data_IF_469678719114
#
_entry.id   IF_469678719114
#
_cell.length_a   1.000
_cell.length_b   1.000
_cell.length_c   1.000
_cell.angle_alpha   90.00
_cell.angle_beta   90.00
_cell.angle_gamma   90.00
#
_symmetry.space_group_name_H-M   'P 1'
#
loop_
_entity.id
_entity.type
_entity.pdbx_description
1 polymer ?
#
# COMPACT_ATOMS: atom_id res chain seq x y z
N UNK A 1 -36.43 63.08 23.80
CA UNK A 1 -35.78 62.06 24.31
C UNK A 1 -35.42 60.63 24.23
N UNK A 2 -36.84 60.23 24.02
CA UNK A 2 -36.97 58.60 23.90
C UNK A 2 -36.03 58.07 22.35
N UNK A 3 -35.67 59.26 21.07
CA UNK A 3 -35.15 58.97 20.47
C UNK A 3 -33.64 58.34 20.73
N UNK A 4 -33.01 59.04 21.47
CA UNK A 4 -31.28 59.27 21.80
C UNK A 4 -31.17 57.73 22.22
N UNK A 5 -32.02 57.45 23.36
CA UNK A 5 -32.04 56.07 24.14
C UNK A 5 -31.88 55.14 23.26
N UNK A 6 -32.78 54.65 22.17
CA UNK A 6 -32.70 53.55 21.57
C UNK A 6 -32.02 53.36 20.55
N UNK A 7 -30.83 54.64 20.45
CA UNK A 7 -29.29 54.30 19.50
C UNK A 7 -28.32 53.63 20.04
N UNK A 8 -28.49 54.18 21.97
CA UNK A 8 -27.49 53.75 22.66
C UNK A 8 -27.69 51.92 22.88
N UNK A 9 -29.06 51.53 23.21
CA UNK A 9 -29.08 50.48 22.78
C UNK A 9 -28.67 49.37 21.66
N UNK A 10 -28.86 50.11 21.05
CA UNK A 10 -28.41 49.40 19.61
C UNK A 10 -26.92 48.83 19.61
N UNK A 11 -26.21 49.82 19.61
CA UNK A 11 -24.91 49.94 19.56
C UNK A 11 -24.06 49.32 21.20
N UNK A 12 -25.11 49.43 22.08
CA UNK A 12 -24.52 48.60 23.10
C UNK A 12 -24.83 46.61 23.07
N UNK A 13 -25.97 46.28 22.33
CA UNK A 13 -26.39 45.00 21.54
C UNK A 13 -25.21 44.56 20.65
N UNK A 14 -25.13 45.79 19.97
CA UNK A 14 -23.84 45.24 18.83
C UNK A 14 -22.47 44.87 19.54
N UNK A 15 -21.74 45.64 20.34
CA UNK A 15 -20.88 45.36 21.08
C UNK A 15 -20.84 44.00 22.01
N UNK A 16 -21.92 43.18 22.28
CA UNK A 16 -22.59 41.80 23.28
C UNK A 16 -22.34 40.95 22.21
N UNK A 17 -22.76 41.22 20.79
CA UNK A 17 -22.58 40.03 20.09
C UNK A 17 -21.20 40.03 19.18
N UNK A 18 -20.16 40.76 19.50
CA UNK A 18 -18.94 40.41 18.97
C UNK A 18 -18.11 39.84 19.96
N UNK A 19 -18.85 39.18 21.05
CA UNK A 19 -18.43 38.44 21.92
C UNK A 19 -18.85 37.04 22.10
N UNK A 20 -18.76 36.40 20.97
CA UNK A 20 -19.01 34.96 20.53
C UNK A 20 -17.72 34.98 21.10
N UNK A 21 -17.33 33.99 22.21
CA UNK A 21 -16.37 33.15 22.15
C UNK A 21 -16.47 31.97 21.49
N UNK A 22 -15.69 32.08 20.45
CA UNK A 22 -15.36 30.82 19.61
C UNK A 22 -14.81 30.03 20.62
N UNK A 23 -14.92 28.57 20.23
CA UNK A 23 -14.08 28.00 21.03
C UNK A 23 -12.91 27.76 20.56
N UNK A 24 -11.61 27.88 21.27
CA UNK A 24 -10.40 27.94 20.30
C UNK A 24 -10.39 26.37 19.49
N UNK A 25 -10.11 26.69 18.63
CA UNK A 25 -10.28 25.69 17.11
C UNK A 25 -8.88 24.95 17.76
N UNK A 26 -8.89 24.10 18.50
CA UNK A 26 -7.31 23.03 18.43
C UNK A 26 -7.26 22.33 18.02
N UNK A 27 -6.56 23.02 16.46
CA UNK A 27 -5.93 22.11 15.74
C UNK A 27 -5.03 21.05 16.75
N UNK A 28 -5.00 19.88 16.88
CA UNK A 28 -4.33 18.68 16.82
C UNK A 28 -3.48 19.08 16.31
N UNK A 29 -2.28 18.96 17.36
CA UNK A 29 -0.77 18.64 16.52
C UNK A 29 -0.65 17.40 15.50
N UNK A 30 -0.64 17.65 14.33
CA UNK A 30 -0.26 16.92 13.31
C UNK A 30 0.78 15.40 14.38
N UNK A 31 0.45 14.26 14.10
CA UNK A 31 1.17 13.20 14.63
C UNK A 31 2.19 12.98 13.60
N UNK A 32 3.33 12.56 14.72
CA UNK A 32 4.53 11.87 14.04
C UNK A 32 4.56 10.68 13.65
N UNK A 33 4.70 10.26 11.95
CA UNK A 33 4.60 8.49 12.02
C UNK A 33 5.71 8.48 10.79
N UNK A 34 6.39 7.08 10.78
CA UNK A 34 7.14 6.57 10.75
C UNK A 34 6.83 5.71 9.43
N UNK A 35 6.55 6.03 7.78
CA UNK A 35 5.79 4.52 6.67
C UNK A 35 7.27 4.09 6.21
N UNK A 36 7.25 2.83 6.42
CA UNK A 36 8.20 1.87 5.74
C UNK A 36 7.45 1.19 4.68
N UNK A 37 8.19 1.19 3.20
CA UNK A 37 7.52 -0.13 2.65
C UNK A 37 8.70 -1.08 2.18
N UNK A 38 8.30 -1.98 2.65
CA UNK A 38 9.27 -3.37 1.55
C UNK A 38 9.03 -4.07 0.62
N UNK A 39 9.30 -4.58 -0.40
CA UNK A 39 9.24 -5.62 -1.20
C UNK A 39 9.44 -5.03 -2.61
N UNK A 40 8.99 -5.46 -3.42
CA UNK A 40 9.69 -5.85 -5.04
C UNK A 40 9.75 -4.64 -6.03
N UNK A 41 9.16 -4.39 -7.49
CA UNK A 41 8.91 -3.63 -8.11
C UNK A 41 8.03 -2.37 -7.82
N UNK A 42 6.97 -3.20 -7.90
CA UNK A 42 5.34 -2.30 -7.44
C UNK A 42 5.90 -1.34 -5.81
N UNK A 43 6.50 -1.90 -4.95
CA UNK A 43 7.14 -0.82 -4.16
C UNK A 43 8.15 -0.08 -4.25
N UNK A 44 9.48 -0.31 -5.56
CA UNK A 44 10.09 0.51 -5.96
C UNK A 44 9.10 1.96 -7.25
N UNK A 45 8.14 1.49 -7.27
CA UNK A 45 6.93 2.07 -7.86
C UNK A 45 7.31 1.64 -9.72
N UNK A 46 7.84 0.95 -10.10
CA UNK A 46 8.36 0.29 -11.40
C UNK A 46 7.03 0.87 -12.55
N UNK A 47 6.91 1.55 -13.93
CA UNK A 47 5.81 1.70 -14.81
C UNK A 47 5.08 2.91 -13.77
N UNK A 48 5.45 3.51 -13.26
CA UNK A 48 4.87 4.79 -13.00
C UNK A 48 6.17 6.06 -13.61
N UNK A 49 5.40 7.17 -14.27
CA UNK A 49 6.31 7.89 -14.64
C UNK A 49 7.28 8.66 -13.56
N UNK A 50 8.25 9.17 -14.01
CA UNK A 50 9.75 9.69 -13.51
C UNK A 50 9.50 11.11 -13.54
N UNK A 51 9.35 11.88 -12.45
CA UNK A 51 9.68 13.34 -12.64
C UNK A 51 10.80 13.71 -11.57
N UNK A 52 11.93 14.13 -12.06
CA UNK A 52 13.00 14.15 -11.59
C UNK A 52 14.00 12.91 -10.70
N UNK A 53 13.75 12.17 -11.82
CA UNK A 53 14.32 10.58 -11.34
C UNK A 53 13.74 10.10 -9.88
N UNK A 54 12.23 10.62 -9.77
CA UNK A 54 11.75 10.31 -8.83
C UNK A 54 10.13 9.13 -9.19
N UNK A 55 9.65 8.42 -8.91
CA UNK A 55 8.47 7.78 -9.06
C UNK A 55 7.22 7.94 -8.77
N UNK A 56 7.04 9.15 -8.20
CA UNK A 56 5.78 10.12 -7.86
C UNK A 56 5.01 9.76 -7.60
N UNK A 57 4.66 8.90 -8.63
CA UNK A 57 2.92 8.55 -8.99
C UNK A 57 3.21 6.59 -8.48
N UNK A 58 4.17 6.30 -7.99
CA UNK A 58 3.88 4.77 -7.37
C UNK A 58 2.94 4.98 -6.35
N UNK A 59 2.61 3.66 -5.76
CA UNK A 59 1.69 3.80 -4.76
C UNK A 59 2.35 4.28 -3.40
N UNK A 60 3.57 4.11 -3.07
CA UNK A 60 4.13 4.37 -1.85
C UNK A 60 4.01 5.92 -1.69
N UNK A 61 4.51 6.80 -2.40
CA UNK A 61 4.43 7.97 -2.55
C UNK A 61 2.84 8.81 -2.59
N UNK A 62 2.05 8.02 -3.51
CA UNK A 62 0.85 8.39 -3.41
C UNK A 62 0.03 8.52 -2.18
N UNK A 63 0.39 7.05 -1.41
CA UNK A 63 -0.04 6.78 0.15
C UNK A 63 0.76 7.61 0.49
N UNK A 64 1.80 8.26 0.74
CA UNK A 64 2.35 9.08 1.68
C UNK A 64 2.12 10.72 1.57
N UNK A 65 1.35 11.05 0.59
CA UNK A 65 1.00 12.08 0.10
C UNK A 65 -0.25 12.11 0.93
N UNK A 66 -1.19 10.91 0.86
CA UNK A 66 -2.29 11.06 1.72
C UNK A 66 -2.15 11.07 3.42
N UNK A 67 -1.48 10.13 3.93
CA UNK A 67 -0.98 10.39 5.14
C UNK A 67 -0.40 11.60 5.80
N UNK A 68 0.27 12.50 4.73
CA UNK A 68 0.93 14.15 5.03
C UNK A 68 -0.65 14.65 5.14
N UNK A 69 -1.57 14.20 5.00
CA UNK A 69 -3.16 15.40 5.26
C UNK A 69 -3.25 15.99 6.20
N UNK A 70 -2.65 14.84 7.25
CA UNK A 70 -2.99 14.66 8.78
C UNK A 70 -2.01 14.85 10.12
N UNK A 71 -0.61 13.89 9.18
CA UNK A 71 0.81 13.88 9.92
C UNK A 71 1.90 14.23 9.02
N UNK A 72 2.97 14.36 10.05
CA UNK A 72 4.05 14.30 10.23
C UNK A 72 4.67 13.16 9.57
N UNK A 73 5.07 12.72 8.00
CA UNK A 73 5.62 11.82 7.70
C UNK A 73 6.92 11.57 7.33
N UNK A 74 7.98 10.96 7.86
CA UNK A 74 8.72 9.97 7.35
C UNK A 74 8.89 8.82 6.79
N UNK A 75 9.67 8.94 5.47
CA UNK A 75 9.14 7.54 4.93
C UNK A 75 10.33 7.05 4.34
N UNK A 76 10.42 5.86 4.36
CA UNK A 76 11.51 5.18 4.04
C UNK A 76 10.83 3.94 3.37
N UNK A 77 11.75 3.64 1.33
CA UNK A 77 10.85 2.76 0.30
C UNK A 77 12.65 2.25 0.10
N UNK A 78 11.73 0.66 0.90
CA UNK A 78 13.27 -0.71 0.43
C UNK A 78 12.48 -1.96 -0.95
N UNK A 79 11.91 -1.07 -2.05
CA UNK A 79 11.43 -1.66 -2.86
C UNK A 79 12.60 -2.26 -3.41
N UNK A 80 12.96 -3.06 -4.19
CA UNK A 80 13.93 -4.17 -5.18
C UNK A 80 13.08 -4.43 -6.39
N UNK A 81 13.83 -4.09 -7.71
CA UNK A 81 12.72 -4.76 -8.80
C UNK A 81 13.39 -6.11 -8.62
N UNK A 82 12.66 -7.09 -9.01
CA UNK A 82 12.47 -8.39 -9.10
C UNK A 82 13.08 -9.17 -7.54
N UNK A 83 12.81 -8.79 -6.29
CA UNK A 83 12.73 -9.18 -4.99
C UNK A 83 11.60 -10.59 -5.41
N UNK A 84 12.17 -11.95 -5.14
CA UNK A 84 11.09 -12.95 -4.65
C UNK A 84 11.13 -12.63 -3.26
N UNK A 85 9.82 -13.57 -2.07
CA UNK A 85 9.60 -13.11 -0.65
C UNK A 85 10.79 -14.17 -0.18
N UNK A 86 11.25 -15.17 -0.83
CA UNK A 86 12.52 -15.73 -0.21
C UNK A 86 14.03 -14.84 -0.05
N UNK A 87 13.90 -13.68 -1.07
CA UNK A 87 15.01 -12.61 -1.10
C UNK A 87 14.52 -11.65 0.08
N UNK A 88 12.97 -11.57 -0.07
CA UNK A 88 13.13 -10.62 1.20
C UNK A 88 13.21 -11.03 2.17
N UNK A 89 12.48 -12.18 2.53
CA UNK A 89 12.57 -12.58 4.06
C UNK A 89 14.15 -12.99 4.12
N UNK A 90 14.93 -13.33 3.25
CA UNK A 90 17.05 -13.26 3.80
C UNK A 90 17.26 -12.05 3.56
N UNK A 91 16.62 -10.50 3.34
CA UNK A 91 17.24 -9.56 3.60
C UNK A 91 17.08 -9.18 4.77
N UNK A 92 15.90 -9.31 5.02
CA UNK A 92 15.01 -8.40 6.42
C UNK A 92 15.99 -9.48 7.68
N UNK A 93 16.08 -10.97 7.55
CA UNK A 93 16.98 -11.29 8.54
C UNK A 93 18.36 -11.19 8.57
N UNK A 94 18.96 -10.89 7.46
CA UNK A 94 20.30 -10.04 7.34
C UNK A 94 20.53 -8.31 8.01
N UNK A 95 19.82 -7.92 7.74
CA UNK A 95 19.67 -6.39 7.87
C UNK A 95 19.18 -5.69 8.71
N UNK A 96 20.15 -5.59 9.70
CA UNK A 96 19.96 -5.41 11.60
C UNK A 96 19.23 -3.92 11.53
N UNK A 97 19.86 -2.98 10.31
CA UNK A 97 19.49 -1.47 10.53
C UNK A 97 18.24 -1.38 10.18
N UNK A 98 17.71 -1.95 9.06
CA UNK A 98 16.32 -2.22 8.47
C UNK A 98 15.54 -2.75 9.51
N UNK A 99 15.65 -3.66 10.77
CA UNK A 99 15.14 -4.46 11.22
C UNK A 99 15.19 -3.17 12.83
N UNK A 100 16.10 -3.01 12.82
CA UNK A 100 15.82 -1.64 14.20
C UNK A 100 14.91 -0.17 13.38
N UNK A 101 14.53 -0.27 12.51
CA UNK A 101 13.35 0.93 11.37
C UNK A 101 12.36 0.50 11.78
N UNK A 102 12.39 -0.50 11.16
CA UNK A 102 10.91 -1.72 11.30
C UNK A 102 10.26 -1.65 12.84
N UNK A 103 11.35 -1.51 13.89
CA UNK A 103 10.74 -1.78 15.28
C UNK A 103 10.10 -0.33 15.91
N UNK A 104 10.29 0.79 15.01
CA UNK A 104 9.63 2.34 15.53
C UNK A 104 8.26 3.18 14.31
N UNK A 105 8.58 1.47 13.19
CA UNK A 105 7.35 1.85 11.73
C UNK A 105 6.18 2.36 12.97
N UNK A 106 5.62 3.09 12.63
CA UNK A 106 3.72 3.23 12.59
C UNK A 106 2.86 2.42 11.32
N UNK A 107 3.47 2.96 9.81
CA UNK A 107 2.89 1.58 8.98
C UNK A 107 3.85 1.16 8.04
N UNK A 108 3.49 -0.10 7.93
CA UNK A 108 4.70 -0.85 7.07
C UNK A 108 3.53 -1.59 5.93
N UNK A 109 4.06 -1.11 5.06
CA UNK A 109 3.60 -1.74 3.43
C UNK A 109 4.23 -3.23 3.36
N UNK A 110 3.76 -4.29 2.57
CA UNK A 110 4.26 -5.30 2.15
C UNK A 110 4.00 -5.44 0.56
N UNK A 111 4.56 -5.80 -0.07
CA UNK A 111 4.25 -5.99 -1.93
C UNK A 111 5.54 -7.10 -2.27
N UNK A 112 4.88 -8.28 -2.20
CA UNK A 112 5.74 -9.44 -2.88
C UNK A 112 5.31 -10.13 -3.41
N UNK A 113 5.81 -11.70 -3.89
CA UNK A 113 4.93 -12.65 -4.30
C UNK A 113 5.11 -12.81 -6.03
N UNK A 114 4.72 -11.93 -7.21
CA UNK A 114 5.09 -11.63 -8.39
C UNK A 114 6.07 -12.50 -9.42
N UNK A 115 7.45 -12.22 -8.17
CA UNK A 115 8.36 -12.30 -8.89
C UNK A 115 8.92 -14.19 -8.36
N UNK A 116 8.15 -14.37 -7.69
CA UNK A 116 7.83 -15.94 -7.42
C UNK A 116 7.47 -16.80 -8.28
N UNK A 117 6.46 -16.21 -9.20
CA UNK A 117 6.19 -17.04 -10.05
C UNK A 117 6.41 -16.50 -11.39
N UNK A 118 6.86 -15.37 -11.68
CA UNK A 118 7.40 -14.97 -12.75
C UNK A 118 8.58 -15.12 -13.57
N UNK A 119 9.80 -16.05 -12.17
CA UNK A 119 10.82 -16.64 -12.70
C UNK A 119 10.73 -17.91 -12.77
N UNK A 120 9.40 -18.53 -12.90
CA UNK A 120 9.24 -19.80 -13.22
C UNK A 120 8.80 -20.28 -14.21
N UNK A 121 7.78 -19.10 -14.80
CA UNK A 121 7.57 -19.31 -16.34
C UNK A 121 8.27 -19.36 -16.82
N UNK A 122 9.49 -18.19 -17.07
CA UNK A 122 10.37 -18.20 -17.70
C UNK A 122 11.82 -18.77 -17.74
N UNK A 123 11.71 -20.22 -16.89
CA UNK A 123 12.72 -20.67 -16.90
C UNK A 123 12.57 -22.17 -16.84
N UNK A 124 10.82 -22.86 -16.64
CA UNK A 124 10.61 -24.01 -16.61
C UNK A 124 10.51 -24.47 -18.23
N UNK A 125 10.17 -25.49 -18.85
CA UNK A 125 9.70 -26.03 -19.60
C UNK A 125 7.74 -25.81 -19.18
N UNK A 126 6.90 -26.38 -20.36
CA UNK A 126 5.95 -26.04 -20.20
C UNK A 126 5.30 -27.19 -19.80
N UNK A 127 6.02 -28.50 -20.02
CA UNK A 127 5.94 -29.87 -19.14
C UNK A 127 5.53 -29.84 -18.11
N UNK A 128 6.33 -29.08 -17.33
CA UNK A 128 6.63 -29.31 -15.79
C UNK A 128 6.33 -28.04 -15.21
N UNK A 129 5.44 -27.10 -16.03
CA UNK A 129 5.36 -25.79 -15.20
C UNK A 129 4.37 -25.72 -14.38
N UNK A 130 2.73 -26.81 -14.48
CA UNK A 130 1.95 -26.64 -13.30
C UNK A 130 2.78 -27.75 -11.83
N UNK A 131 3.97 -27.97 -12.33
CA UNK A 131 4.14 -28.90 -11.31
C UNK A 131 5.08 -28.01 -10.18
N UNK A 132 6.05 -27.40 -10.83
CA UNK A 132 6.94 -26.69 -10.21
C UNK A 132 6.05 -24.45 -9.95
N UNK A 133 5.30 -24.57 -10.23
CA UNK A 133 4.24 -23.27 -9.57
C UNK A 133 3.37 -23.85 -8.74
N UNK A 134 2.89 -24.89 -8.67
CA UNK A 134 3.06 -25.48 -7.61
C UNK A 134 3.59 -25.37 -5.77
N UNK A 135 4.92 -25.81 -6.49
CA UNK A 135 5.88 -25.94 -5.49
C UNK A 135 6.79 -24.65 -5.17
N UNK A 136 5.80 -23.70 -6.03
CA UNK A 136 6.67 -22.27 -5.91
C UNK A 136 5.79 -21.56 -4.70
N UNK A 137 4.53 -21.76 -5.13
CA UNK A 137 3.34 -21.14 -3.90
C UNK A 137 3.34 -21.88 -2.79
N UNK A 138 3.89 -22.91 -2.74
CA UNK A 138 3.75 -23.10 -1.03
C UNK A 138 5.56 -22.91 -0.44
N UNK A 139 6.43 -22.63 -1.43
CA UNK A 139 7.51 -21.98 -1.13
C UNK A 139 7.08 -20.22 -0.44
N UNK A 140 6.36 -19.68 -1.59
CA UNK A 140 5.66 -18.19 -1.29
C UNK A 140 4.89 -18.18 -0.07
N UNK A 141 4.33 -19.17 0.25
CA UNK A 141 3.35 -19.21 1.70
C UNK A 141 3.98 -19.16 2.65
N UNK A 142 4.72 -20.19 2.64
CA UNK A 142 5.91 -20.55 3.86
C UNK A 142 6.80 -19.29 3.91
N UNK A 143 7.48 -18.94 2.96
CA UNK A 143 8.31 -17.26 3.31
C UNK A 143 7.31 -16.51 3.36
N UNK A 144 6.38 -16.22 3.19
CA UNK A 144 5.35 -14.77 3.97
C UNK A 144 4.83 -14.97 4.93
N UNK A 145 4.82 -16.39 5.56
CA UNK A 145 4.59 -16.55 7.14
C UNK A 145 5.81 -16.16 7.78
N UNK A 146 6.49 -16.84 7.51
CA UNK A 146 7.86 -16.43 7.83
C UNK A 146 8.15 -14.88 7.91
N UNK A 147 8.15 -14.20 7.04
CA UNK A 147 7.89 -12.38 7.10
C UNK A 147 7.22 -11.91 7.98
N UNK A 148 5.54 -12.42 7.45
CA UNK A 148 4.58 -11.82 8.74
C UNK A 148 5.38 -11.78 10.05
N UNK A 149 5.21 -12.74 10.30
CA UNK A 149 5.92 -13.76 12.05
C UNK A 149 6.82 -12.49 12.15
N UNK A 150 7.77 -12.05 11.58
CA UNK A 150 9.01 -11.57 11.77
C UNK A 150 9.03 -9.93 11.64
N UNK A 151 7.67 -9.85 11.08
CA UNK A 151 7.44 -7.90 11.14
C UNK A 151 6.66 -8.24 12.46
N UNK A 152 5.76 -8.87 12.72
CA UNK A 152 5.05 -8.43 14.18
C UNK A 152 6.07 -8.99 15.36
N UNK A 153 6.56 -9.68 15.24
CA UNK A 153 7.52 -9.85 16.22
C UNK A 153 8.51 -8.60 16.83
N UNK A 154 9.12 -7.73 15.68
CA UNK A 154 9.89 -6.55 15.23
C UNK A 154 8.60 -5.33 16.04
N UNK A 155 7.58 -5.50 15.60
CA UNK A 155 6.58 -4.39 15.58
C UNK A 155 5.00 -4.72 15.84
N UNK A 156 4.90 -5.32 17.17
CA UNK A 156 3.55 -5.80 17.41
C UNK A 156 2.26 -4.72 17.39
N UNK A 157 2.81 -3.63 17.06
CA UNK A 157 1.68 -2.26 17.19
C UNK A 157 1.26 -1.55 15.57
N UNK A 158 2.69 -1.90 15.02
CA UNK A 158 2.65 -1.38 13.53
C UNK A 158 1.26 -1.28 13.02
N UNK A 159 0.64 -0.63 12.27
CA UNK A 159 -0.30 -1.46 10.96
C UNK A 159 0.76 -1.93 9.77
N UNK A 160 0.53 -3.05 9.47
CA UNK A 160 0.85 -3.97 8.47
C UNK A 160 0.25 -3.80 7.06
N UNK A 161 0.27 -3.18 6.01
CA UNK A 161 -0.59 -3.36 4.99
C UNK A 161 0.13 -4.22 4.04
N UNK A 162 -0.54 -5.59 4.14
CA UNK A 162 -0.47 -6.28 2.85
C UNK A 162 -0.75 -6.61 1.66
N UNK A 163 -0.15 -6.02 0.48
CA UNK A 163 -0.53 -5.72 -0.79
C UNK A 163 -0.35 -7.73 -1.87
N UNK A 164 -1.71 -7.55 -2.01
CA UNK A 164 -1.87 -8.50 -3.05
C UNK A 164 -1.49 -8.37 -4.41
N UNK A 165 -2.11 -9.57 -5.10
CA UNK A 165 -1.79 -9.65 -6.77
C UNK A 165 -2.57 -9.31 -7.39
N UNK A 166 -2.36 -8.59 -8.80
CA UNK A 166 -3.20 -8.56 -9.65
C UNK A 166 -3.39 -9.54 -10.81
N UNK A 167 -4.00 -9.70 -11.77
CA UNK A 167 -3.58 -10.50 -12.96
C UNK A 167 -3.27 -9.32 -14.30
N UNK A 168 -1.80 -9.62 -14.89
CA UNK A 168 -1.41 -8.04 -15.73
C UNK A 168 -1.33 -8.36 -17.03
N UNK A 169 -2.37 -9.87 -16.79
CA UNK A 169 -2.61 -10.22 -18.84
C UNK A 169 -4.19 -10.05 -19.04
N UNK A 170 -4.34 -9.69 -20.25
CA UNK A 170 -5.53 -8.72 -20.99
C UNK A 170 -6.22 -10.58 -21.78
N UNK A 171 -7.49 -10.43 -21.10
CA UNK A 171 -8.32 -11.72 -22.31
C UNK A 171 -7.17 -12.17 -23.57
N UNK A 172 -6.71 -13.32 -23.91
CA UNK A 172 -6.53 -14.21 -25.22
C UNK A 172 -4.77 -13.70 -24.64
N UNK A 173 -4.31 -13.48 -23.82
CA UNK A 173 -3.30 -13.87 -23.92
C UNK A 173 -2.65 -14.99 -22.54
N UNK A 174 -1.54 -15.35 -23.40
CA UNK A 174 -0.94 -16.73 -22.62
C UNK A 174 -1.02 -17.33 -21.64
N UNK A 175 -0.47 -15.72 -20.87
CA UNK A 175 0.04 -16.34 -19.74
C UNK A 175 -1.58 -15.74 -18.56
N UNK A 176 -2.41 -15.75 -19.65
CA UNK A 176 -3.78 -14.86 -18.76
C UNK A 176 -4.46 -16.45 -17.50
N UNK A 177 -4.77 -17.09 -17.98
CA UNK A 177 -5.00 -18.70 -17.20
C UNK A 177 -4.75 -18.63 -16.14
N UNK A 178 -3.34 -18.46 -16.12
CA UNK A 178 -2.12 -18.55 -15.31
C UNK A 178 -2.26 -17.42 -14.09
N UNK A 179 -2.40 -16.36 -14.64
CA UNK A 179 -2.33 -15.23 -13.31
C UNK A 179 -3.94 -15.57 -12.99
N UNK A 180 -4.79 -15.77 -13.41
CA UNK A 180 -6.05 -16.29 -12.70
C UNK A 180 -6.14 -16.93 -12.18
N UNK A 181 -5.34 -18.14 -12.48
CA UNK A 181 -5.20 -19.37 -11.02
C UNK A 181 -4.46 -18.56 -10.07
N UNK A 182 -3.48 -18.14 -10.23
CA UNK A 182 -2.55 -18.29 -9.41
C UNK A 182 -2.53 -17.17 -8.04
N UNK A 183 -3.06 -16.15 -9.07
CA UNK A 183 -3.09 -14.69 -8.29
C UNK A 183 -4.11 -14.48 -6.84
N UNK A 184 -5.32 -15.11 -7.24
CA UNK A 184 -6.47 -15.64 -6.44
C UNK A 184 -6.14 -16.48 -5.22
N UNK A 185 -5.35 -17.13 -5.59
CA UNK A 185 -4.60 -18.18 -4.61
C UNK A 185 -3.77 -17.83 -3.82
N UNK A 186 -3.09 -16.87 -3.90
CA UNK A 186 -2.31 -16.39 -3.25
C UNK A 186 -2.91 -15.20 -2.15
N UNK A 187 -3.88 -14.36 -2.98
CA UNK A 187 -4.41 -13.44 -2.43
C UNK A 187 -5.51 -14.15 -1.15
N UNK A 188 -6.21 -15.05 -1.29
CA UNK A 188 -7.08 -16.08 -0.42
C UNK A 188 -5.94 -16.27 0.58
N UNK A 189 -4.45 -16.87 -0.11
CA UNK A 189 -3.73 -17.04 1.61
C UNK A 189 -3.55 -15.72 2.50
N UNK A 190 -2.68 -15.01 1.65
CA UNK A 190 -2.76 -13.86 2.78
C UNK A 190 -3.95 -12.61 3.25
N UNK A 191 -5.40 -12.93 2.60
CA UNK A 191 -6.54 -12.73 3.67
C UNK A 191 -7.00 -13.13 4.73
N UNK A 192 -6.05 -14.01 4.99
CA UNK A 192 -6.44 -15.07 6.51
C UNK A 192 -5.32 -14.59 7.25
N UNK A 193 -4.73 -13.31 7.32
CA UNK A 193 -4.14 -12.26 7.93
C UNK A 193 -5.19 -11.33 8.17
N UNK A 194 -5.92 -10.87 7.75
CA UNK A 194 -6.84 -9.78 7.86
C UNK A 194 -7.80 -9.60 9.20
N UNK A 195 -7.94 -10.50 10.07
CA UNK A 195 -7.98 -10.71 11.05
C UNK A 195 -7.57 -10.63 12.30
N UNK A 196 -6.16 -10.35 11.85
CA UNK A 196 -5.14 -10.55 12.84
C UNK A 196 -4.66 -8.83 13.26
N UNK A 197 -4.24 -8.05 14.23
CA UNK A 197 -3.86 -6.86 15.00
C UNK A 197 -3.58 -6.12 13.80
N UNK A 198 -3.88 -4.87 13.51
CA UNK A 198 -3.31 -3.95 13.37
C UNK A 198 -2.85 -4.35 11.42
N UNK A 199 -3.26 -5.30 11.16
CA UNK A 199 -3.29 -6.19 9.82
C UNK A 199 -4.69 -5.24 8.83
N UNK A 200 -3.68 -5.12 7.63
CA UNK A 200 -4.54 -4.63 6.49
C UNK A 200 -3.97 -5.85 5.47
N UNK A 201 -5.06 -6.05 4.38
CA UNK A 201 -5.08 -7.03 3.21
C UNK A 201 -5.46 -5.97 2.16
N UNK A 202 -5.40 -6.04 1.11
CA UNK A 202 -5.14 -5.37 0.13
C UNK A 202 -5.34 -5.97 -0.66
N UNK A 203 -6.46 -6.63 -1.66
CA UNK A 203 -6.46 -7.40 -2.60
C UNK A 203 -6.75 -6.72 -4.16
N UNK A 204 -5.91 -6.28 -4.89
CA UNK A 204 -6.14 -6.16 -6.00
C UNK A 204 -6.66 -6.40 -7.45
N UNK A 205 -7.20 -8.09 -7.10
CA UNK A 205 -7.47 -8.82 -8.27
C UNK A 205 -8.76 -8.28 -9.27
N UNK A 206 -9.94 -8.15 -8.37
CA UNK A 206 -11.12 -7.77 -9.04
C UNK A 206 -10.75 -6.48 -9.38
N UNK A 207 -10.39 -5.38 -8.60
CA UNK A 207 -10.55 -4.20 -9.51
C UNK A 207 -9.61 -4.24 -10.78
N UNK A 208 -8.48 -5.10 -10.87
CA UNK A 208 -7.93 -4.85 -12.25
C UNK A 208 -8.26 -6.60 -13.12
N UNK A 209 -9.74 -6.72 -13.07
CA UNK A 209 -10.20 -7.52 -14.29
C UNK A 209 -10.84 -6.59 -15.29
N UNK A 210 -10.20 -6.97 -16.77
CA UNK A 210 -10.74 -6.07 -17.71
C UNK A 210 -9.98 -4.75 -18.01
N UNK A 211 -9.15 -4.66 -17.23
CA UNK A 211 -8.36 -3.04 -17.51
C UNK A 211 -6.98 -3.28 -17.43
N UNK A 212 -6.38 -4.80 -17.49
CA UNK A 212 -4.80 -4.69 -17.65
C UNK A 212 -4.23 -4.17 -18.74
N UNK A 213 -4.99 -3.93 -20.18
CA UNK A 213 -4.40 -2.99 -21.07
C UNK A 213 -4.87 -1.20 -20.49
N UNK A 214 -5.12 -1.15 -20.08
CA UNK A 214 -5.42 0.36 -19.51
C UNK A 214 -4.64 0.57 -18.70
N UNK A 215 -4.31 0.24 -16.99
CA UNK A 215 -3.75 0.03 -16.02
C UNK A 215 -2.22 -0.59 -15.87
N UNK A 216 -2.11 -1.23 -16.90
CA UNK A 216 -0.45 -1.70 -16.45
C UNK A 216 -0.03 -1.23 -18.54
N UNK A 217 1.56 -1.39 -18.45
CA UNK A 217 1.88 -1.26 -19.83
C UNK A 217 2.25 -2.76 -20.26
N UNK A 218 1.01 -3.69 -20.39
CA UNK A 218 1.52 -5.03 -20.99
C UNK A 218 1.40 -5.20 -22.55
N UNK A 219 0.70 -4.36 -22.71
CA UNK A 219 0.81 -3.76 -24.25
C UNK A 219 2.52 -3.60 -25.07
N UNK A 220 2.97 -3.34 -24.24
CA UNK A 220 4.91 -3.26 -24.31
C UNK A 220 5.45 -4.60 -23.80
N UNK A 221 5.14 -5.46 -23.14
CA UNK A 221 5.16 -6.81 -22.57
C UNK A 221 6.25 -6.50 -21.05
N UNK A 222 5.51 -5.30 -20.30
CA UNK A 222 5.39 -4.89 -19.13
C UNK A 222 4.49 -5.23 -18.67
N UNK A 223 4.96 -5.57 -17.62
CA UNK A 223 3.36 -6.20 -16.50
C UNK A 223 3.02 -5.14 -15.34
N UNK A 224 4.09 -4.13 -14.89
CA UNK A 224 3.88 -3.11 -14.02
C UNK A 224 2.57 -1.93 -14.15
N UNK A 225 1.96 -1.98 -13.11
CA UNK A 225 1.03 -0.85 -13.37
C UNK A 225 1.68 0.59 -13.80
N UNK A 226 0.70 1.23 -14.61
CA UNK A 226 1.12 2.70 -15.10
C UNK A 226 0.58 3.64 -13.65
N UNK A 227 0.49 4.86 -14.22
CA UNK A 227 0.31 5.83 -13.32
C UNK A 227 -1.62 5.89 -12.88
N UNK A 228 -1.69 5.59 -13.81
CA UNK A 228 -3.60 5.09 -13.35
C UNK A 228 -3.46 3.64 -12.57
N UNK A 229 -3.05 2.92 -13.21
CA UNK A 229 -2.87 1.59 -11.86
C UNK A 229 -2.77 1.32 -10.54
N UNK A 230 -1.71 2.82 -10.36
CA UNK A 230 -1.23 2.71 -9.18
C UNK A 230 -2.02 3.57 -8.27
N UNK A 231 -2.49 4.65 -9.02
CA UNK A 231 -3.57 5.36 -8.29
C UNK A 231 -5.18 4.43 -7.68
N UNK A 232 -4.99 3.50 -8.53
CA UNK A 232 -6.36 2.63 -8.28
C UNK A 232 -5.72 1.35 -6.82
N UNK A 233 -4.68 1.48 -6.98
CA UNK A 233 -3.80 0.01 -6.03
C UNK A 233 -3.84 1.36 -4.63
N UNK A 234 -3.78 2.66 -4.85
CA UNK A 234 -3.51 3.92 -3.94
C UNK A 234 -4.87 3.65 -3.29
N UNK A 235 -5.72 3.75 -3.97
CA UNK A 235 -7.16 3.94 -3.56
C UNK A 235 -7.71 2.88 -2.85
N UNK A 236 -7.32 1.58 -2.96
CA UNK A 236 -7.72 0.50 -2.14
C UNK A 236 -7.08 0.62 -1.15
N UNK A 237 -6.07 1.09 -0.92
CA UNK A 237 -4.72 0.83 0.43
C UNK A 237 -5.62 2.22 1.08
N UNK A 238 -5.85 3.20 0.86
CA UNK A 238 -6.65 4.43 1.76
C UNK A 238 -7.79 4.10 1.76
N UNK A 239 -9.05 3.65 1.51
CA UNK A 239 -10.05 2.90 1.74
C UNK A 239 -10.27 1.90 3.26
N UNK A 240 -9.37 1.07 2.94
CA UNK A 240 -8.85 0.11 3.76
C UNK A 240 -8.05 0.65 5.18
N UNK A 241 -7.35 1.28 4.52
CA UNK A 241 -6.82 2.41 6.26
C UNK A 241 -7.63 3.34 6.63
N UNK A 242 -8.41 4.02 6.09
CA UNK A 242 -9.30 5.00 6.76
C UNK A 242 -10.51 3.69 7.60
N UNK A 243 -11.18 2.95 7.02
CA UNK A 243 -11.90 1.90 7.61
C UNK A 243 -11.53 1.76 9.02
N UNK A 244 -10.26 1.23 8.99
CA UNK A 244 -9.69 0.68 10.39
C UNK A 244 -9.75 2.23 11.49
N UNK A 245 -9.47 3.17 11.02
CA UNK A 245 -9.32 4.60 12.13
C UNK A 245 -10.54 4.82 12.38
N UNK A 246 -11.71 4.62 12.23
CA UNK A 246 -12.95 4.74 12.65
C UNK A 246 -12.86 3.80 14.02
#
# INVERSE_FOLDING_TARGET
MINMLKKWILVAMLIVSSFLIYPPATAESPGEITYIAIGDSLTAGLGSSEENYLRIHGFVPQFTKYLREKNNVDVENYGIPGLSSTGLLALLNADEALQNRLKTAGVISVSIGGNDFLQTIRSVPESEEESALNVRMEILKRTYQETYKLLRKLNPDATIILLGLYNPYPEGHELTDLGAKYAPLFNGFIEEYGDESNTLVIDPYEAFEGKALEWTHIAKDDIHPNDRGYTEITQLIRKAYEIRQE
#
